data_IF_306263551749
#
_entry.id   IF_306263551749
#
_cell.length_a   1.000
_cell.length_b   1.000
_cell.length_c   1.000
_cell.angle_alpha   90.00
_cell.angle_beta   90.00
_cell.angle_gamma   90.00
#
_symmetry.space_group_name_H-M   'P 1'
#
loop_
_entity.id
_entity.type
_entity.pdbx_description
1 polymer ?
#
# COMPACT_ATOMS: atom_id res chain seq x y z
N UNK A 1 19.30 -8.55 8.53
CA UNK A 1 18.18 -10.47 8.74
C UNK A 1 19.32 -10.74 10.70
N UNK A 2 17.99 -10.63 11.18
CA UNK A 2 18.51 -11.42 13.09
C UNK A 2 17.39 -12.66 12.83
N UNK A 3 18.04 -13.63 13.55
CA UNK A 3 16.91 -14.88 13.86
C UNK A 3 16.58 -14.25 15.65
N UNK A 4 15.55 -13.68 15.77
CA UNK A 4 15.28 -13.23 16.88
C UNK A 4 14.64 -14.75 17.89
N UNK A 5 14.28 -15.42 17.03
CA UNK A 5 13.54 -16.88 17.79
C UNK A 5 13.55 -17.53 16.81
N UNK A 6 14.12 -19.27 16.92
CA UNK A 6 13.89 -20.66 16.57
C UNK A 6 12.68 -21.10 17.30
N UNK A 7 11.96 -21.59 16.88
CA UNK A 7 10.87 -22.29 18.63
C UNK A 7 10.41 -23.90 17.19
N UNK A 8 10.00 -24.44 18.04
CA UNK A 8 9.57 -26.10 17.50
C UNK A 8 8.59 -25.74 16.37
N UNK A 9 7.45 -24.67 16.66
CA UNK A 9 6.44 -24.66 15.36
C UNK A 9 6.37 -22.97 15.09
N UNK A 10 7.15 -22.00 15.70
CA UNK A 10 7.53 -20.61 15.13
C UNK A 10 8.84 -20.56 15.32
N UNK A 11 8.73 -19.66 14.01
CA UNK A 11 10.36 -18.70 14.24
C UNK A 11 10.13 -17.36 14.11
N UNK A 12 11.08 -16.57 14.05
CA UNK A 12 10.44 -15.15 13.81
C UNK A 12 11.84 -14.16 13.61
N UNK A 13 11.95 -13.96 12.41
CA UNK A 13 12.74 -13.20 11.69
C UNK A 13 12.80 -11.54 11.57
N UNK A 14 13.60 -10.72 12.55
CA UNK A 14 13.79 -9.07 12.01
C UNK A 14 14.10 -8.63 10.81
N UNK A 15 13.65 -8.29 10.16
CA UNK A 15 14.48 -7.43 8.87
C UNK A 15 14.83 -5.95 8.91
N UNK A 16 16.06 -5.40 8.76
CA UNK A 16 16.64 -4.40 8.06
C UNK A 16 16.49 -3.64 7.47
N UNK A 17 16.24 -3.29 6.88
CA UNK A 17 16.77 -2.51 5.27
C UNK A 17 17.42 -1.65 5.44
N UNK A 18 18.90 -1.46 4.96
CA UNK A 18 19.89 0.05 4.99
C UNK A 18 20.53 -0.15 4.04
N UNK A 19 20.43 1.80 3.71
CA UNK A 19 20.60 2.20 2.52
C UNK A 19 21.76 3.42 3.58
N UNK A 20 22.81 3.58 2.47
CA UNK A 20 23.51 4.58 3.29
C UNK A 20 23.83 4.82 4.79
N UNK A 21 24.20 3.64 4.84
CA UNK A 21 24.39 3.16 6.61
C UNK A 21 23.10 3.96 7.62
N UNK A 22 21.90 3.68 6.95
CA UNK A 22 20.98 4.65 7.68
C UNK A 22 19.80 3.51 7.36
N UNK A 23 19.01 2.63 8.14
CA UNK A 23 17.79 2.10 8.35
C UNK A 23 17.00 3.02 8.06
N UNK A 24 16.24 2.18 6.47
CA UNK A 24 15.61 2.43 5.59
C UNK A 24 13.78 1.84 5.61
N UNK A 25 14.41 0.58 6.56
CA UNK A 25 12.93 -0.38 6.58
C UNK A 25 13.27 -1.12 7.99
N UNK A 26 12.28 -1.48 8.57
CA UNK A 26 11.98 -2.36 9.48
C UNK A 26 10.84 -3.22 9.29
N UNK A 27 11.03 -4.30 9.56
CA UNK A 27 9.75 -5.59 9.63
C UNK A 27 10.64 -6.66 10.29
N UNK A 28 9.06 -7.48 11.43
CA UNK A 28 9.24 -8.33 11.70
C UNK A 28 8.36 -9.74 10.91
N UNK A 29 8.70 -10.92 11.21
CA UNK A 29 7.83 -11.78 10.09
C UNK A 29 7.91 -12.90 11.10
N UNK A 30 6.95 -13.65 11.45
CA UNK A 30 6.13 -14.64 11.86
C UNK A 30 6.12 -16.06 11.12
N UNK A 31 7.27 -16.79 10.87
CA UNK A 31 7.11 -18.02 10.32
C UNK A 31 6.24 -19.52 11.05
N UNK A 32 5.26 -20.04 10.86
CA UNK A 32 4.60 -21.77 11.40
C UNK A 32 4.91 -22.58 10.14
N UNK A 33 5.55 -23.67 10.53
CA UNK A 33 5.14 -24.75 10.01
C UNK A 33 3.82 -25.43 10.24
N UNK A 34 3.18 -25.87 8.84
CA UNK A 34 2.25 -26.22 8.31
C UNK A 34 1.69 -27.16 9.42
N UNK A 35 0.47 -27.26 10.08
CA UNK A 35 -0.64 -27.59 10.89
C UNK A 35 -1.59 -27.80 11.02
N UNK A 36 -2.53 -28.62 10.79
CA UNK A 36 -4.02 -28.86 10.54
C UNK A 36 -4.97 -28.18 11.71
N UNK A 37 -5.68 -27.15 11.17
CA UNK A 37 -6.45 -26.62 12.17
C UNK A 37 -7.52 -25.82 11.34
N UNK A 38 -8.13 -24.97 12.34
CA UNK A 38 -9.41 -24.13 11.76
C UNK A 38 -8.71 -23.05 10.19
N UNK A 39 -9.66 -23.39 9.33
CA UNK A 39 -9.63 -22.48 8.14
C UNK A 39 -10.41 -21.36 8.14
N UNK A 40 -9.90 -20.35 7.96
CA UNK A 40 -11.06 -19.24 7.54
C UNK A 40 -10.45 -17.98 6.56
N UNK A 41 -11.30 -17.80 5.76
CA UNK A 41 -10.31 -16.53 4.74
C UNK A 41 -12.13 -15.88 3.96
N UNK A 42 -11.82 -14.65 4.14
CA UNK A 42 -12.83 -13.71 3.38
C UNK A 42 -12.40 -14.19 2.02
N UNK A 43 -14.09 -14.34 1.02
CA UNK A 43 -13.94 -13.77 -0.52
C UNK A 43 -13.35 -12.53 -0.80
N UNK A 44 -12.37 -13.07 -1.41
CA UNK A 44 -11.80 -11.73 -2.52
C UNK A 44 -13.01 -10.87 -2.79
N UNK A 45 -13.24 -9.47 -2.82
CA UNK A 45 -14.14 -8.70 -3.40
C UNK A 45 -13.98 -8.60 -4.58
N UNK A 46 -15.07 -9.07 -5.86
CA UNK A 46 -15.22 -8.98 -7.05
C UNK A 46 -14.82 -7.33 -7.37
N UNK A 47 -13.91 -7.73 -8.46
CA UNK A 47 -13.32 -5.63 -8.46
C UNK A 47 -12.60 -6.22 -10.32
N UNK A 48 -12.90 -5.28 -10.82
CA UNK A 48 -12.38 -4.99 -12.24
C UNK A 48 -10.45 -5.27 -12.49
N UNK A 49 -9.79 -6.35 -13.64
CA UNK A 49 -9.00 -6.36 -13.35
C UNK A 49 -7.98 -5.08 -13.63
N UNK A 50 -6.56 -4.63 -12.91
CA UNK A 50 -5.76 -3.41 -12.92
C UNK A 50 -5.83 -3.48 -14.80
N UNK A 51 -6.04 -3.74 -15.32
CA UNK A 51 -5.42 -3.74 -17.33
C UNK A 51 -7.06 -2.79 -17.40
N UNK A 52 -7.90 -3.06 -17.05
CA UNK A 52 -9.22 -2.50 -16.86
C UNK A 52 -9.36 -1.11 -16.00
N UNK A 53 -8.58 -0.34 -15.35
CA UNK A 53 -8.58 0.63 -14.50
C UNK A 53 -7.87 1.38 -15.16
N UNK A 54 -8.29 2.35 -15.17
CA UNK A 54 -7.28 3.33 -15.52
C UNK A 54 -6.49 4.66 -14.26
N UNK A 55 -5.09 4.08 -14.81
CA UNK A 55 -4.18 4.62 -13.93
C UNK A 55 -4.34 6.70 -13.26
N UNK A 56 -4.13 6.68 -12.35
CA UNK A 56 -4.25 8.13 -11.54
C UNK A 56 -3.68 8.78 -12.20
N UNK A 57 -4.25 9.78 -13.09
CA UNK A 57 -3.71 10.43 -13.61
C UNK A 57 -3.52 12.00 -13.00
N UNK A 58 -1.64 12.51 -13.34
CA UNK A 58 -1.77 13.73 -12.99
C UNK A 58 -2.48 14.75 -12.81
N UNK A 59 -2.67 15.97 -12.00
CA UNK A 59 -3.35 16.92 -11.59
C UNK A 59 -3.10 17.91 -12.50
N UNK A 60 -4.15 18.59 -13.32
CA UNK A 60 -4.09 19.68 -14.24
C UNK A 60 -3.02 20.93 -13.36
N UNK A 61 -2.06 21.25 -13.81
CA UNK A 61 -1.23 22.51 -13.30
C UNK A 61 -2.37 23.33 -12.49
N UNK A 62 -3.41 24.13 -13.16
CA UNK A 62 -4.32 25.05 -12.44
C UNK A 62 -4.95 24.15 -11.56
N UNK A 63 -5.65 23.04 -11.32
CA UNK A 63 -5.66 22.42 -9.97
C UNK A 63 -5.09 22.03 -8.99
N UNK A 64 -3.57 21.90 -9.35
CA UNK A 64 -2.51 21.61 -8.63
C UNK A 64 -2.46 22.87 -7.88
N UNK A 65 -2.52 24.06 -8.74
CA UNK A 65 -2.35 25.70 -7.48
C UNK A 65 -3.46 25.79 -6.98
N UNK A 66 -4.20 25.28 -6.74
CA UNK A 66 -5.28 25.19 -5.76
C UNK A 66 -5.28 24.70 -4.22
N UNK A 67 -4.12 23.45 -4.27
CA UNK A 67 -3.71 23.12 -3.21
C UNK A 67 -2.72 23.52 -2.63
N UNK A 68 -2.71 23.32 -1.18
CA UNK A 68 -1.59 24.00 -0.42
C UNK A 68 -0.39 22.93 -0.46
N UNK A 69 0.55 23.70 -0.26
CA UNK A 69 2.01 23.97 -0.66
C UNK A 69 2.41 22.28 -0.41
N UNK A 70 1.92 21.55 0.61
CA UNK A 70 2.59 20.62 1.24
C UNK A 70 2.16 18.85 0.23
N UNK A 71 0.56 19.14 0.52
CA UNK A 71 0.40 18.43 -1.00
C UNK A 71 0.66 18.65 -2.16
N UNK A 72 0.76 19.56 -2.66
CA UNK A 72 1.71 19.73 -4.24
C UNK A 72 2.60 18.87 -4.27
N UNK A 73 3.41 18.94 -3.22
CA UNK A 73 4.68 18.39 -2.56
C UNK A 73 4.73 17.21 -2.59
N UNK A 74 3.88 16.72 -1.90
CA UNK A 74 3.45 15.36 -1.22
C UNK A 74 2.86 14.54 -3.23
N UNK A 75 1.76 15.48 -4.33
CA UNK A 75 1.55 14.54 -5.35
C UNK A 75 3.06 14.39 -6.52
N UNK A 76 4.05 15.79 -6.37
CA UNK A 76 4.85 15.68 -6.83
C UNK A 76 6.05 14.70 -6.56
N UNK A 77 5.84 14.44 -5.30
CA UNK A 77 6.84 12.99 -5.23
C UNK A 77 5.98 11.62 -5.14
N UNK A 78 4.94 11.33 -6.05
CA UNK A 78 4.41 10.31 -6.44
C UNK A 78 5.39 9.57 -7.19
N UNK A 79 6.42 8.82 -6.57
CA UNK A 79 7.36 7.92 -7.10
C UNK A 79 6.56 6.86 -8.07
N UNK A 80 7.46 5.90 -8.29
CA UNK A 80 7.69 4.86 -8.97
C UNK A 80 6.34 4.02 -8.92
N UNK A 81 5.39 4.59 -8.18
CA UNK A 81 4.42 3.65 -7.96
C UNK A 81 3.51 4.30 -8.94
N UNK A 82 2.64 3.02 -10.07
CA UNK A 82 1.00 3.55 -10.28
C UNK A 82 0.18 3.34 -9.69
N UNK A 83 -0.65 3.80 -9.32
CA UNK A 83 -1.83 3.83 -8.52
C UNK A 83 -3.06 3.51 -9.48
N UNK A 84 -4.02 2.43 -8.94
CA UNK A 84 -4.95 2.67 -10.25
C UNK A 84 -6.08 2.21 -9.06
N UNK A 85 -7.04 3.27 -8.80
CA UNK A 85 -8.16 3.40 -7.66
C UNK A 85 -9.90 3.14 -9.00
N UNK A 86 -10.03 1.94 -8.08
CA UNK A 86 -11.49 0.97 -9.49
C UNK A 86 -12.89 2.27 -8.70
N UNK A 87 -12.42 3.25 -7.61
CA UNK A 87 -12.99 4.56 -7.29
C UNK A 87 -12.65 5.81 -7.70
N UNK A 88 -12.32 6.37 -8.26
CA UNK A 88 -11.54 7.44 -8.71
C UNK A 88 -12.24 8.79 -7.83
N UNK A 89 -11.87 9.58 -7.06
CA UNK A 89 -11.74 10.67 -6.17
C UNK A 89 -11.32 11.51 -6.94
N UNK A 90 -12.18 13.11 -6.34
CA UNK A 90 -12.15 14.32 -6.52
C UNK A 90 -11.07 14.85 -5.48
N UNK A 91 -10.32 15.15 -5.94
CA UNK A 91 -9.08 15.73 -4.74
C UNK A 91 -9.83 16.78 -4.09
N UNK A 92 -10.18 18.09 -5.16
CA UNK A 92 -10.77 19.14 -4.48
C UNK A 92 -12.14 19.38 -3.76
N UNK A 93 -12.79 18.04 -4.25
CA UNK A 93 -14.50 18.18 -4.02
C UNK A 93 -14.90 16.57 -3.38
N UNK A 94 -14.02 16.05 -2.71
CA UNK A 94 -14.23 14.53 -2.04
C UNK A 94 -15.78 14.40 -2.21
N UNK A 95 -16.43 13.38 -2.39
CA UNK A 95 -18.13 13.07 -2.30
C UNK A 95 -17.49 12.16 -0.95
N UNK A 96 -19.04 12.63 -0.40
CA UNK A 96 -19.30 11.67 0.82
C UNK A 96 -19.91 10.09 0.67
N UNK A 97 -18.38 9.13 0.61
CA UNK A 97 -18.61 7.81 0.44
C UNK A 97 -18.44 7.00 1.22
N UNK A 98 -19.03 5.60 1.41
CA UNK A 98 -18.95 4.85 2.89
C UNK A 98 -17.19 4.43 2.78
N UNK A 99 -16.52 3.88 4.37
CA UNK A 99 -15.39 4.28 4.77
C UNK A 99 -14.86 3.17 3.93
N UNK A 100 -14.51 2.70 2.85
CA UNK A 100 -13.96 1.66 1.72
C UNK A 100 -13.13 1.96 0.73
N UNK A 101 -11.80 1.65 0.12
CA UNK A 101 -10.91 2.21 -0.85
C UNK A 101 -10.71 0.76 -1.21
N UNK A 102 -10.60 0.34 -2.63
CA UNK A 102 -9.99 -0.40 -3.73
C UNK A 102 -9.58 0.22 -4.21
N UNK A 103 -8.22 0.06 -4.35
CA UNK A 103 -6.51 0.39 -5.30
C UNK A 103 -5.96 -0.70 -5.46
N UNK A 104 -5.62 -0.74 -6.96
CA UNK A 104 -4.36 -1.55 -7.46
C UNK A 104 -3.47 -0.75 -7.24
N UNK A 105 -1.75 -1.10 -7.30
CA UNK A 105 -0.79 -0.63 -7.66
C UNK A 105 0.43 -1.65 -8.19
N UNK A 106 1.22 -0.78 -8.60
CA UNK A 106 2.20 -1.28 -9.24
C UNK A 106 3.66 -0.89 -8.96
#
# INVERSE_FOLDING_TARGET
VDRTRDGGSFSVRRVTAIQHGQPIFVCACSFQVHEVGAEHQLPMPHVPMPEDVEPTAPLPPEKLALLPTKIQRWLNRMGPFEFRPIYPRDELNPPKRPPFQQVWFK
#
